data_IF_650453840394
#
_entry.id   IF_650453840394
#
_cell.length_a   1.000
_cell.length_b   1.000
_cell.length_c   1.000
_cell.angle_alpha   90.00
_cell.angle_beta   90.00
_cell.angle_gamma   90.00
#
_symmetry.space_group_name_H-M   'P 1'
#
loop_
_entity.id
_entity.type
_entity.pdbx_description
1 polymer ?
#
# COMPACT_ATOMS: atom_id res chain seq x y z
N UNK A 1 13.11 5.79 -12.12
CA UNK A 1 11.76 5.00 -12.44
C UNK A 1 11.76 4.22 -11.12
N UNK A 2 10.97 4.11 -10.07
CA UNK A 2 10.54 3.00 -8.90
C UNK A 2 9.51 2.40 -9.51
N UNK A 3 9.42 0.91 -9.39
CA UNK A 3 8.13 0.30 -9.33
C UNK A 3 7.65 -0.17 -7.82
N UNK A 4 6.80 -0.56 -7.41
CA UNK A 4 6.23 -0.98 -6.27
C UNK A 4 5.05 -1.88 -6.33
N UNK A 5 5.62 -3.10 -5.90
CA UNK A 5 4.63 -4.17 -6.12
C UNK A 5 4.32 -4.64 -4.29
N UNK A 6 3.34 -4.71 -4.31
CA UNK A 6 2.60 -5.48 -2.98
C UNK A 6 1.54 -6.35 -3.20
N UNK A 7 2.04 -7.69 -3.28
CA UNK A 7 1.54 -8.80 -3.02
C UNK A 7 -0.10 -9.19 -2.23
N UNK A 8 0.25 -9.03 -1.19
CA UNK A 8 -0.92 -8.77 0.16
C UNK A 8 -0.88 -8.22 0.93
N UNK A 9 -1.20 -7.60 2.08
CA UNK A 9 -1.52 -7.02 2.95
C UNK A 9 -2.95 -7.61 3.89
N UNK A 10 -3.10 -7.82 5.09
CA UNK A 10 -4.08 -8.50 5.72
C UNK A 10 -3.85 -7.95 6.96
N UNK A 11 -5.00 -7.63 7.90
CA UNK A 11 -4.70 -7.31 9.42
C UNK A 11 -4.79 -8.97 10.61
N UNK A 12 -3.84 -9.57 11.19
CA UNK A 12 -3.81 -11.01 11.67
C UNK A 12 -5.63 -11.33 12.21
N UNK A 13 -6.06 -9.50 12.95
CA UNK A 13 -7.03 -10.11 14.35
C UNK A 13 -8.35 -10.34 13.75
N UNK A 14 -8.65 -10.09 12.11
CA UNK A 14 -10.03 -10.48 11.52
C UNK A 14 -9.83 -10.80 10.16
N UNK A 15 -8.65 -11.36 9.69
CA UNK A 15 -8.54 -11.69 8.45
C UNK A 15 -9.09 -10.38 6.84
N UNK A 16 -8.84 -9.30 7.27
CA UNK A 16 -9.04 -8.19 6.67
C UNK A 16 -8.17 -8.08 5.64
N UNK A 17 -8.64 -8.77 4.39
CA UNK A 17 -7.67 -7.91 3.04
C UNK A 17 -7.88 -6.49 3.21
N UNK A 18 -6.55 -5.91 2.91
CA UNK A 18 -6.67 -4.09 2.59
C UNK A 18 -6.05 -4.09 1.43
N UNK A 19 -4.89 -4.83 0.92
CA UNK A 19 -4.41 -4.58 -0.23
C UNK A 19 -3.71 -6.20 -0.87
N UNK A 20 -4.12 -6.47 -2.36
CA UNK A 20 -3.92 -7.16 -2.98
C UNK A 20 -3.23 -7.47 -4.42
N UNK A 21 -2.52 -7.51 -4.81
CA UNK A 21 -1.98 -7.64 -5.90
C UNK A 21 -1.82 -6.30 -6.64
N UNK A 22 -1.06 -5.00 -6.04
CA UNK A 22 -0.91 -3.97 -6.19
C UNK A 22 0.41 -3.59 -6.91
N UNK A 23 0.23 -2.94 -7.58
CA UNK A 23 1.12 -2.21 -8.14
C UNK A 23 1.63 -0.74 -8.64
N UNK A 24 2.70 -0.10 -8.17
CA UNK A 24 2.56 1.62 -8.59
C UNK A 24 3.97 1.98 -9.00
N UNK A 25 4.04 2.68 -10.06
CA UNK A 25 5.32 2.69 -10.75
C UNK A 25 4.75 4.28 -10.75
N UNK A 26 6.22 4.61 -10.19
CA UNK A 26 6.50 6.11 -9.88
C UNK A 26 8.30 6.67 -10.87
N UNK A 27 7.54 8.25 -11.21
CA UNK A 27 8.49 8.48 -12.07
C UNK A 27 9.37 9.64 -11.13
N UNK A 28 10.45 10.26 -11.59
CA UNK A 28 10.72 11.86 -11.01
C UNK A 28 10.31 12.86 -11.50
N UNK A 29 9.84 13.21 -10.66
CA UNK A 29 8.84 14.30 -10.74
C UNK A 29 7.00 14.14 -10.58
N UNK A 30 6.57 13.19 -10.32
CA UNK A 30 5.21 12.67 -10.39
C UNK A 30 4.59 13.48 -9.49
N UNK A 31 3.60 13.52 -9.69
CA UNK A 31 2.32 13.84 -8.56
C UNK A 31 1.16 13.34 -8.70
N UNK A 32 1.34 12.21 -7.72
CA UNK A 32 0.19 11.44 -7.26
C UNK A 32 -1.05 11.27 -6.44
N UNK A 33 -1.61 11.43 -6.68
CA UNK A 33 -3.24 11.31 -5.60
C UNK A 33 -3.85 9.92 -5.63
N UNK A 34 -3.74 9.48 -4.39
CA UNK A 34 -3.92 8.05 -3.66
C UNK A 34 -5.66 8.26 -3.40
N UNK A 35 -6.33 8.14 -3.81
CA UNK A 35 -7.83 8.47 -3.81
C UNK A 35 -8.55 7.02 -3.18
N UNK A 36 -9.87 7.18 -2.68
CA UNK A 36 -10.96 6.44 -2.41
C UNK A 36 -11.44 6.53 -1.17
N UNK A 37 -12.62 5.66 -0.72
CA UNK A 37 -13.61 6.09 0.33
C UNK A 37 -12.54 5.60 1.74
N UNK A 38 -13.20 6.32 2.93
CA UNK A 38 -12.25 5.56 4.60
C UNK A 38 -12.43 4.04 4.79
N UNK A 39 -11.24 4.06 5.12
CA UNK A 39 -11.05 2.04 4.92
C UNK A 39 -10.53 1.66 3.69
N UNK A 40 -10.42 2.37 2.89
CA UNK A 40 -10.24 1.47 1.33
C UNK A 40 -8.43 1.56 1.48
N UNK A 41 -7.81 1.27 2.59
CA UNK A 41 -6.07 1.01 2.70
C UNK A 41 -5.33 2.82 2.23
N UNK A 42 -5.97 3.33 2.09
CA UNK A 42 -4.96 4.60 1.42
C UNK A 42 -3.07 4.91 2.73
N UNK A 43 -3.21 5.02 3.93
CA UNK A 43 -3.01 5.39 4.86
C UNK A 43 -2.04 4.28 5.26
N UNK A 44 -2.57 2.74 4.75
CA UNK A 44 -2.03 1.59 4.97
C UNK A 44 -0.74 1.10 4.02
N UNK A 45 -1.41 1.76 1.99
CA UNK A 45 -0.49 1.93 1.12
C UNK A 45 0.95 2.89 1.62
N UNK A 46 0.58 4.16 2.01
CA UNK A 46 1.39 4.79 2.47
C UNK A 46 2.56 4.40 3.24
N UNK A 47 1.74 4.03 4.64
CA UNK A 47 2.32 3.11 5.48
C UNK A 47 3.68 2.28 4.90
N UNK A 48 3.38 1.26 4.06
CA UNK A 48 4.02 0.91 3.48
C UNK A 48 5.26 1.09 2.49
N UNK A 49 4.74 1.80 1.90
CA UNK A 49 5.64 2.25 1.33
C UNK A 49 6.57 3.41 1.45
N UNK A 50 6.29 3.80 3.04
CA UNK A 50 7.22 4.88 3.92
C UNK A 50 8.00 4.05 4.39
N UNK A 51 8.10 2.23 4.57
CA UNK A 51 8.57 1.71 5.52
C UNK A 51 8.44 1.88 6.81
N UNK A 52 6.95 2.10 7.45
CA UNK A 52 6.52 2.24 8.40
C UNK A 52 5.82 1.18 8.58
N UNK A 53 5.44 0.54 8.25
CA UNK A 53 4.48 -0.68 8.58
C UNK A 53 5.40 -1.93 8.76
N UNK A 54 5.21 -2.46 10.69
CA UNK A 54 6.18 -3.40 11.07
C UNK A 54 5.48 -4.60 10.77
N UNK A 55 4.16 -4.34 10.29
CA UNK A 55 3.28 -5.93 10.02
C UNK A 55 3.52 -6.23 8.64
N UNK A 56 4.01 -5.30 7.82
CA UNK A 56 3.94 -5.72 6.66
C UNK A 56 5.07 -7.35 6.37
N UNK A 57 4.82 -8.23 5.61
CA UNK A 57 5.62 -9.25 5.59
C UNK A 57 5.83 -9.44 4.00
N UNK A 58 7.29 -9.85 3.70
CA UNK A 58 7.67 -10.37 1.93
C UNK A 58 6.81 -11.65 1.56
#
# INVERSE_FOLDING_TARGET
MINILISKKEYENNNILILENTSIKINKGDKILLEGENGSGKTTTLNIIGLLDSTFRT
#
